data_IF_246102427407
#
_entry.id   IF_246102427407
#
_cell.length_a   1.000
_cell.length_b   1.000
_cell.length_c   1.000
_cell.angle_alpha   90.00
_cell.angle_beta   90.00
_cell.angle_gamma   90.00
#
_symmetry.space_group_name_H-M   'P 1'
#
loop_
_entity.id
_entity.type
_entity.pdbx_description
1 polymer ?
#
# COMPACT_ATOMS: atom_id res chain seq x y z
N UNK A 1 6.50 -35.71 2.26
CA UNK A 1 6.25 -35.06 0.72
C UNK A 1 6.71 -33.59 1.63
N UNK A 2 7.67 -33.43 0.71
CA UNK A 2 8.21 -32.39 -0.17
C UNK A 2 7.94 -30.52 0.43
N UNK A 3 7.89 -30.02 1.83
CA UNK A 3 7.29 -28.85 2.06
C UNK A 3 7.46 -27.38 0.79
N UNK A 4 8.39 -27.92 -0.06
CA UNK A 4 9.09 -26.57 -0.77
C UNK A 4 9.95 -25.82 -0.07
N UNK A 5 10.54 -26.62 1.56
CA UNK A 5 11.63 -25.71 2.08
C UNK A 5 13.00 -26.71 1.51
N UNK A 6 13.60 -25.88 0.66
CA UNK A 6 15.28 -26.07 0.39
C UNK A 6 16.42 -25.99 2.07
N UNK A 7 16.60 -27.01 1.87
CA UNK A 7 17.86 -26.43 3.45
C UNK A 7 18.59 -26.95 3.22
N UNK A 8 19.63 -26.58 4.02
CA UNK A 8 21.45 -26.94 3.93
C UNK A 8 21.50 -27.10 5.01
N UNK A 9 22.22 -28.35 4.74
CA UNK A 9 22.35 -28.59 5.91
C UNK A 9 23.86 -29.59 5.84
N UNK A 10 24.95 -29.61 7.56
CA UNK A 10 25.81 -29.99 7.79
C UNK A 10 26.34 -31.23 8.27
N UNK A 11 25.84 -32.44 6.59
CA UNK A 11 26.01 -33.61 7.11
C UNK A 11 24.52 -34.32 6.51
N UNK A 12 24.03 -35.52 6.05
CA UNK A 12 23.28 -36.18 5.66
C UNK A 12 22.25 -36.75 6.75
N UNK A 13 22.35 -37.05 7.83
CA UNK A 13 21.60 -37.58 8.89
C UNK A 13 20.75 -36.66 9.65
N UNK A 14 19.87 -37.47 10.48
CA UNK A 14 18.67 -36.49 10.99
C UNK A 14 19.26 -35.48 11.99
N UNK A 15 20.36 -35.48 12.83
CA UNK A 15 21.27 -34.36 13.82
C UNK A 15 21.88 -33.28 13.21
N UNK A 16 21.86 -33.98 10.98
CA UNK A 16 22.76 -32.86 10.60
C UNK A 16 22.19 -31.10 11.39
N UNK A 17 23.29 -30.62 11.48
CA UNK A 17 22.71 -29.20 11.62
C UNK A 17 22.57 -28.24 10.58
N UNK A 18 20.91 -27.81 10.68
CA UNK A 18 20.80 -27.01 9.62
C UNK A 18 21.89 -25.88 9.61
N UNK A 19 22.15 -25.27 8.19
CA UNK A 19 22.72 -23.83 8.22
C UNK A 19 21.75 -22.81 7.47
N UNK A 20 20.95 -23.42 6.53
CA UNK A 20 20.37 -22.24 5.95
C UNK A 20 19.14 -23.00 5.40
N UNK A 21 18.38 -22.15 5.84
CA UNK A 21 16.84 -22.41 4.89
C UNK A 21 15.97 -21.93 3.95
N UNK A 22 15.33 -21.94 2.99
CA UNK A 22 14.73 -21.30 2.05
C UNK A 22 13.53 -20.48 2.99
N UNK A 23 12.85 -21.37 3.85
CA UNK A 23 11.36 -20.50 4.51
C UNK A 23 11.73 -19.53 5.15
N UNK A 24 13.39 -19.51 5.59
CA UNK A 24 13.69 -17.95 6.69
C UNK A 24 13.79 -16.60 5.63
N UNK A 25 13.84 -16.95 4.15
CA UNK A 25 14.34 -16.31 3.32
C UNK A 25 13.68 -16.16 1.85
N UNK A 26 12.19 -15.43 2.04
CA UNK A 26 11.02 -16.31 1.27
C UNK A 26 11.60 -14.67 0.24
N UNK A 27 10.82 -14.92 -1.13
CA UNK A 27 10.53 -13.36 -2.18
C UNK A 27 9.31 -13.10 -1.74
N UNK A 28 8.43 -13.28 -2.48
CA UNK A 28 7.12 -12.57 -2.88
C UNK A 28 5.64 -13.84 -2.15
N UNK A 29 6.06 -14.73 -1.89
CA UNK A 29 4.90 -16.08 -1.89
C UNK A 29 5.76 -16.21 0.12
N UNK A 30 4.59 -16.65 0.34
CA UNK A 30 4.44 -17.26 1.63
C UNK A 30 3.68 -19.08 1.39
N UNK A 31 4.24 -20.00 1.90
CA UNK A 31 3.66 -21.37 1.72
C UNK A 31 3.35 -21.53 3.01
N UNK A 32 2.77 -22.83 3.19
CA UNK A 32 2.42 -23.34 4.19
C UNK A 32 3.51 -23.94 4.52
N UNK A 33 3.96 -24.61 6.06
CA UNK A 33 5.42 -24.58 6.90
C UNK A 33 5.97 -23.82 7.44
N UNK A 34 6.04 -22.56 6.54
CA UNK A 34 6.48 -21.25 7.07
C UNK A 34 6.16 -20.94 7.99
N UNK A 35 6.45 -19.69 9.23
CA UNK A 35 5.95 -19.11 9.93
C UNK A 35 6.53 -17.42 9.95
N UNK A 36 4.94 -16.57 10.02
CA UNK A 36 5.34 -14.96 9.74
C UNK A 36 5.64 -14.80 11.16
N UNK A 37 6.91 -14.55 11.35
CA UNK A 37 7.67 -13.94 12.33
C UNK A 37 7.71 -12.67 12.10
N UNK A 38 8.93 -11.64 13.62
CA UNK A 38 8.83 -10.27 13.12
C UNK A 38 10.10 -9.95 12.00
N UNK A 39 10.85 -11.47 11.57
CA UNK A 39 12.02 -10.88 10.69
C UNK A 39 11.58 -11.21 9.42
N UNK A 40 10.85 -12.05 9.33
CA UNK A 40 10.26 -12.46 7.83
C UNK A 40 9.52 -11.37 7.00
N UNK A 41 10.04 -11.14 6.27
CA UNK A 41 8.90 -10.27 5.10
C UNK A 41 8.91 -11.03 3.64
N UNK A 42 7.89 -10.78 3.15
CA UNK A 42 7.81 -10.93 1.74
C UNK A 42 7.97 -9.41 0.97
N UNK A 43 8.52 -9.58 -0.12
CA UNK A 43 8.86 -8.57 -0.96
C UNK A 43 8.32 -8.68 -2.37
N UNK A 44 7.53 -8.43 -2.97
CA UNK A 44 6.81 -8.07 -4.36
C UNK A 44 7.51 -8.01 -5.08
N UNK A 45 7.45 -8.53 -6.58
CA UNK A 45 8.46 -8.36 -7.90
C UNK A 45 8.44 -6.74 -8.20
N UNK A 46 9.30 -6.42 -8.71
CA UNK A 46 9.70 -4.75 -9.35
C UNK A 46 8.46 -5.15 -9.80
N UNK A 47 7.85 -5.75 -11.31
CA UNK A 47 6.69 -5.96 -12.18
C UNK A 47 6.52 -7.17 -12.61
N UNK A 48 5.25 -7.83 -13.67
CA UNK A 48 5.52 -9.27 -13.99
C UNK A 48 6.41 -9.14 -14.98
N UNK A 49 6.95 -10.86 -14.80
CA UNK A 49 8.04 -10.78 -15.85
C UNK A 49 9.90 -10.56 -15.23
N UNK A 50 9.92 -9.80 -13.77
CA UNK A 50 10.83 -9.43 -13.23
C UNK A 50 10.32 -9.60 -11.61
N UNK A 51 11.28 -10.70 -11.45
CA UNK A 51 11.20 -11.54 -10.08
C UNK A 51 12.56 -10.58 -9.09
N UNK A 52 13.32 -8.98 -9.82
CA UNK A 52 13.79 -8.26 -8.90
C UNK A 52 12.90 -7.72 -7.64
N UNK A 53 14.17 -7.47 -6.68
CA UNK A 53 13.22 -6.95 -5.54
C UNK A 53 12.30 -5.54 -5.91
N UNK A 54 11.02 -5.55 -5.51
CA UNK A 54 10.04 -4.69 -6.22
C UNK A 54 9.95 -3.90 -4.54
N UNK A 55 9.15 -2.91 -4.47
CA UNK A 55 8.32 -1.76 -3.90
C UNK A 55 8.04 -2.21 -2.81
N UNK A 56 6.78 -3.32 -2.50
CA UNK A 56 6.05 -3.32 -1.53
C UNK A 56 6.58 -4.38 -0.94
N UNK A 57 6.39 -4.56 0.35
CA UNK A 57 6.80 -5.94 1.39
C UNK A 57 5.27 -5.93 2.68
N UNK A 58 5.11 -6.90 2.72
CA UNK A 58 4.29 -7.80 3.59
C UNK A 58 4.90 -7.94 4.95
N UNK A 59 5.04 -7.78 5.98
CA UNK A 59 5.58 -8.31 7.46
C UNK A 59 4.85 -7.70 8.65
N UNK A 60 4.88 -8.87 9.79
CA UNK A 60 4.60 -8.27 11.57
C UNK A 60 5.21 -7.16 11.83
N UNK A 61 4.59 -6.02 12.10
CA UNK A 61 5.60 -5.08 12.24
C UNK A 61 5.50 -4.98 14.64
N UNK A 62 6.75 -4.68 14.28
CA UNK A 62 7.45 -4.65 16.06
C UNK A 62 7.08 -3.72 16.36
N UNK A 63 6.11 -2.41 16.18
CA UNK A 63 6.19 -0.86 16.49
C UNK A 63 5.41 -1.06 17.11
N UNK A 64 4.26 -1.47 17.02
CA UNK A 64 2.62 -1.76 17.59
C UNK A 64 2.22 -2.63 17.58
N UNK A 65 1.85 -3.56 18.50
CA UNK A 65 0.84 -4.34 18.69
C UNK A 65 0.97 -5.91 17.94
N UNK A 66 2.03 -6.50 17.55
CA UNK A 66 1.78 -7.28 16.50
C UNK A 66 0.99 -7.39 15.29
N UNK A 67 0.73 -6.10 14.67
CA UNK A 67 0.08 -5.84 13.46
C UNK A 67 0.36 -6.29 12.27
N UNK A 68 -0.28 -6.87 10.97
CA UNK A 68 0.28 -7.18 9.71
C UNK A 68 0.04 -5.79 9.26
N UNK A 69 1.50 -5.83 8.32
CA UNK A 69 1.37 -4.48 7.96
C UNK A 69 2.24 -4.91 6.24
N UNK A 70 1.82 -4.01 5.32
CA UNK A 70 2.08 -4.02 3.73
C UNK A 70 2.82 -1.93 3.84
N UNK A 71 4.07 -2.38 3.84
CA UNK A 71 4.91 -1.48 3.53
C UNK A 71 5.72 -1.28 1.93
N UNK A 72 5.70 -0.04 1.91
CA UNK A 72 6.44 0.64 0.21
C UNK A 72 7.12 1.36 0.40
N UNK A 73 8.92 0.96 -0.12
CA UNK A 73 9.85 1.02 0.02
C UNK A 73 9.75 3.00 -0.82
N UNK A 74 10.23 4.03 -0.75
CA UNK A 74 9.95 5.08 -1.30
C UNK A 74 11.29 4.99 -1.63
N UNK A 75 12.37 5.32 -3.17
CA UNK A 75 13.29 5.15 -3.79
C UNK A 75 12.99 6.97 -3.70
N UNK A 76 14.26 7.59 -3.30
CA UNK A 76 14.43 9.24 -3.78
C UNK A 76 15.73 8.97 -3.72
N UNK A 77 16.31 9.84 -5.19
CA UNK A 77 17.63 10.02 -5.71
C UNK A 77 18.42 9.02 -4.82
N UNK A 78 17.77 7.62 -5.89
CA UNK A 78 18.82 6.69 -5.58
C UNK A 78 19.00 6.20 -3.99
N UNK A 79 18.55 6.78 -3.07
CA UNK A 79 18.39 6.59 -1.70
C UNK A 79 17.31 5.63 -1.35
N UNK A 80 17.47 4.28 -0.56
CA UNK A 80 16.39 3.96 0.13
C UNK A 80 15.65 5.00 1.31
N UNK A 81 14.80 5.12 1.65
CA UNK A 81 14.19 5.71 2.62
C UNK A 81 13.60 4.24 3.58
N UNK A 82 13.46 4.23 4.93
CA UNK A 82 12.68 3.44 5.76
C UNK A 82 10.96 3.48 5.06
N UNK A 83 10.78 2.80 4.88
CA UNK A 83 9.18 2.57 4.40
C UNK A 83 7.97 3.15 5.15
N UNK A 84 7.48 4.22 4.83
CA UNK A 84 6.44 4.71 5.64
C UNK A 84 5.31 2.99 5.57
N UNK A 85 4.41 3.10 7.25
CA UNK A 85 3.46 2.16 6.42
C UNK A 85 2.38 2.48 6.44
N UNK A 86 1.78 1.74 5.50
CA UNK A 86 1.36 2.35 4.44
C UNK A 86 -0.20 1.20 4.30
N UNK A 87 -0.47 0.27 4.78
CA UNK A 87 -1.65 -0.11 4.97
C UNK A 87 -1.67 -0.84 6.15
N UNK A 88 -1.97 -0.91 7.63
CA UNK A 88 -2.35 -1.70 8.76
C UNK A 88 -3.28 -2.57 8.60
N UNK A 89 -2.91 -4.01 9.05
CA UNK A 89 -4.31 -4.92 8.34
C UNK A 89 -4.97 -5.49 9.75
N UNK A 90 -6.05 -4.53 10.18
CA UNK A 90 -6.69 -4.50 11.86
C UNK A 90 -7.75 -6.10 11.94
N UNK A 91 -8.32 -6.73 11.04
CA UNK A 91 -8.62 -7.74 10.96
C UNK A 91 -8.21 -8.50 9.98
N UNK A 92 -6.95 -9.51 9.86
CA UNK A 92 -6.54 -10.98 9.17
C UNK A 92 -7.25 -12.02 9.31
N UNK A 93 -7.70 -12.24 8.34
CA UNK A 93 -9.10 -13.68 8.01
C UNK A 93 -8.98 -14.69 8.80
N UNK A 94 -9.26 -15.28 9.50
CA UNK A 94 -8.58 -16.57 10.46
C UNK A 94 -7.78 -17.79 9.37
N UNK A 95 -8.02 -18.04 8.59
CA UNK A 95 -7.54 -18.92 7.75
C UNK A 95 -6.68 -18.64 7.43
N UNK A 96 -6.27 -17.16 7.26
CA UNK A 96 -4.86 -16.78 6.81
C UNK A 96 -4.04 -16.22 7.98
N UNK A 97 -4.99 -16.22 9.05
CA UNK A 97 -3.84 -16.11 10.45
C UNK A 97 -3.43 -17.60 10.74
N UNK A 98 -4.12 -18.41 10.54
CA UNK A 98 -4.07 -19.77 11.13
C UNK A 98 -2.59 -20.00 9.96
N UNK A 99 -2.36 -20.19 8.66
CA UNK A 99 -1.30 -20.13 7.98
C UNK A 99 -0.17 -19.28 8.18
N UNK A 100 -0.28 -18.33 8.72
CA UNK A 100 0.92 -17.23 9.07
C UNK A 100 1.23 -17.85 10.30
N UNK A 101 0.64 -18.27 11.06
CA UNK A 101 1.16 -19.04 12.25
C UNK A 101 1.86 -20.40 12.35
N UNK A 102 2.26 -21.04 10.65
CA UNK A 102 2.36 -22.01 11.05
C UNK A 102 1.69 -22.62 11.49
N UNK A 103 0.20 -22.79 11.72
CA UNK A 103 -0.61 -23.89 12.20
C UNK A 103 -0.44 -23.96 13.89
N UNK A 104 0.24 -23.01 14.18
CA UNK A 104 0.41 -22.81 15.63
C UNK A 104 -0.56 -22.29 15.98
N UNK A 105 -1.55 -21.64 15.81
CA UNK A 105 -2.56 -20.60 16.14
C UNK A 105 -3.65 -21.67 16.57
N UNK A 106 -4.62 -21.23 17.64
CA UNK A 106 -5.49 -21.92 17.87
C UNK A 106 -6.83 -21.67 17.02
N UNK A 107 -7.33 -22.04 16.18
CA UNK A 107 -8.21 -21.50 15.26
C UNK A 107 -9.42 -22.11 15.61
N UNK A 108 -9.83 -20.52 16.61
CA UNK A 108 -11.04 -20.54 17.77
C UNK A 108 -11.89 -20.34 16.48
N UNK A 109 -12.93 -21.51 16.36
CA UNK A 109 -13.67 -21.68 15.69
C UNK A 109 -14.81 -20.74 15.26
N UNK A 110 -14.69 -20.31 13.55
CA UNK A 110 -15.30 -18.78 12.98
C UNK A 110 -16.56 -18.23 13.60
N UNK A 111 -16.73 -17.97 14.79
CA UNK A 111 -17.69 -17.26 15.12
C UNK A 111 -17.84 -16.15 15.13
N UNK A 112 -17.99 -15.53 13.81
CA UNK A 112 -18.73 -14.18 13.45
C UNK A 112 -17.74 -13.60 12.03
N UNK A 113 -17.94 -14.43 11.16
CA UNK A 113 -17.48 -13.35 10.03
C UNK A 113 -17.97 -12.22 9.87
N UNK A 114 -17.42 -11.25 9.28
CA UNK A 114 -17.61 -9.84 9.02
C UNK A 114 -18.70 -9.48 8.09
N UNK A 115 -20.26 -9.11 8.37
CA UNK A 115 -20.84 -8.93 7.51
C UNK A 115 -20.61 -7.70 5.87
N UNK A 116 -19.86 -7.52 6.07
CA UNK A 116 -19.48 -6.78 4.72
C UNK A 116 -18.71 -7.55 3.72
N UNK A 117 -17.91 -9.16 4.20
CA UNK A 117 -17.52 -9.84 3.06
C UNK A 117 -18.88 -10.86 2.14
N UNK A 118 -20.12 -10.01 2.82
CA UNK A 118 -21.40 -10.80 2.12
C UNK A 118 -21.38 -10.75 1.15
N UNK A 119 -20.85 -9.78 0.28
CA UNK A 119 -21.11 -9.02 -0.88
C UNK A 119 -20.12 -9.14 -2.04
N UNK A 120 -19.19 -10.05 -1.67
CA UNK A 120 -18.33 -10.85 -3.25
C UNK A 120 -18.62 -11.93 -2.82
N UNK A 121 -18.41 -12.36 -4.20
CA UNK A 121 -19.27 -13.46 -5.18
C UNK A 121 -18.64 -15.21 -4.67
N UNK A 122 -17.45 -14.97 -4.15
CA UNK A 122 -16.93 -15.86 -3.06
C UNK A 122 -16.68 -15.48 -1.87
N UNK A 123 -17.36 -16.47 -0.88
CA UNK A 123 -17.57 -16.60 0.52
C UNK A 123 -16.16 -17.16 1.13
N UNK A 124 -15.41 -16.72 1.65
CA UNK A 124 -14.39 -17.35 2.35
C UNK A 124 -14.73 -18.60 3.34
N UNK A 125 -16.41 -18.51 4.07
CA UNK A 125 -16.56 -19.93 4.53
C UNK A 125 -16.77 -20.76 3.56
N UNK A 126 -16.55 -20.86 1.98
CA UNK A 126 -16.70 -21.52 1.34
C UNK A 126 -15.60 -22.63 1.12
N UNK A 127 -14.54 -21.88 1.43
CA UNK A 127 -13.10 -22.41 1.67
C UNK A 127 -12.82 -22.68 2.58
N UNK A 128 -13.02 -23.61 3.83
CA UNK A 128 -12.93 -24.25 4.61
C UNK A 128 -11.65 -25.12 4.30
N UNK A 129 -11.16 -24.90 3.51
CA UNK A 129 -9.90 -26.27 3.28
C UNK A 129 -9.29 -27.01 4.33
N UNK A 130 -9.38 -27.94 4.64
CA UNK A 130 -8.21 -28.49 6.26
C UNK A 130 -6.87 -28.98 5.05
N UNK A 131 -7.17 -28.55 3.52
CA UNK A 131 -5.48 -28.84 2.96
C UNK A 131 -4.84 -27.42 2.32
N UNK A 132 -3.97 -27.12 3.45
CA UNK A 132 -3.58 -25.91 2.99
C UNK A 132 -1.49 -26.29 1.82
N UNK A 133 -2.01 -27.42 1.16
CA UNK A 133 -0.76 -27.73 0.19
C UNK A 133 -1.04 -26.97 -0.75
N UNK A 134 -2.05 -26.76 -0.95
CA UNK A 134 -2.23 -26.10 -2.11
C UNK A 134 -2.89 -24.55 -2.38
N UNK A 135 -2.60 -23.71 -1.09
CA UNK A 135 -2.30 -22.87 -0.74
C UNK A 135 -1.13 -21.54 -0.70
N UNK A 136 -1.27 -20.32 -1.20
CA UNK A 136 -0.36 -19.21 -1.03
C UNK A 136 -0.85 -18.32 -0.42
N UNK A 137 0.09 -17.17 -0.44
CA UNK A 137 -0.20 -15.97 0.28
C UNK A 137 0.91 -14.94 -0.69
N UNK A 138 0.65 -14.56 -1.27
CA UNK A 138 2.01 -13.03 -2.10
C UNK A 138 1.39 -12.29 -2.50
N UNK A 139 2.82 -11.28 -1.78
CA UNK A 139 3.14 -9.84 -2.12
C UNK A 139 3.33 -9.19 -3.56
N UNK A 140 1.84 -9.01 -4.54
CA UNK A 140 1.81 -8.93 -5.78
C UNK A 140 2.78 -7.67 -5.94
N UNK A 141 3.43 -7.30 -6.89
CA UNK A 141 3.90 -6.38 -7.49
C UNK A 141 2.83 -4.61 -7.55
N UNK A 142 2.14 -5.06 -7.35
CA UNK A 142 1.03 -3.81 -7.85
C UNK A 142 0.49 -3.76 -6.35
N UNK A 143 1.17 -4.02 -5.38
CA UNK A 143 0.89 -3.73 -3.70
C UNK A 143 -0.25 -4.35 -2.91
N UNK A 144 -1.04 -5.50 -3.91
CA UNK A 144 -2.23 -6.49 -2.92
C UNK A 144 -1.29 -7.30 -2.22
N UNK A 145 -1.81 -7.72 -1.24
CA UNK A 145 -1.83 -8.96 -0.24
C UNK A 145 -2.68 -9.86 -0.93
N UNK A 146 -2.07 -11.47 -1.56
CA UNK A 146 -3.45 -11.90 -2.40
C UNK A 146 -3.11 -13.67 -1.49
N UNK A 147 -4.56 -13.99 -1.32
CA UNK A 147 -4.38 -15.41 -1.12
C UNK A 147 -5.02 -16.53 -1.91
N UNK A 148 -4.28 -17.71 -2.65
CA UNK A 148 -4.66 -18.02 -3.74
C UNK A 148 -4.73 -19.35 -3.26
N UNK A 149 -5.56 -20.20 -4.19
CA UNK A 149 -6.12 -21.50 -3.78
C UNK A 149 -5.50 -22.13 -5.34
N UNK A 150 -5.08 -23.38 -5.46
CA UNK A 150 -4.99 -24.36 -6.59
C UNK A 150 -6.03 -24.78 -6.63
N UNK A 151 -7.06 -24.86 -7.49
CA UNK A 151 -7.78 -25.80 -8.02
C UNK A 151 -8.03 -25.89 -9.48
N UNK A 152 -8.41 -27.01 -9.70
CA UNK A 152 -9.23 -27.13 -11.31
C UNK A 152 -7.71 -26.56 -12.45
N UNK A 153 -6.21 -26.81 -12.07
CA UNK A 153 -5.34 -26.54 -12.94
C UNK A 153 -5.73 -25.22 -12.66
N UNK A 154 -5.53 -24.13 -11.66
CA UNK A 154 -5.42 -22.73 -12.00
C UNK A 154 -5.27 -22.51 -10.58
N UNK A 155 -4.67 -20.96 -10.31
CA UNK A 155 -4.76 -20.27 -8.82
C UNK A 155 -5.90 -19.87 -8.80
N UNK A 156 -6.44 -20.03 -8.27
CA UNK A 156 -8.05 -18.81 -7.61
C UNK A 156 -7.62 -18.00 -6.63
N UNK A 157 -7.68 -16.40 -6.84
CA UNK A 157 -7.89 -15.39 -5.96
C UNK A 157 -9.28 -15.75 -4.80
N UNK A 158 -9.01 -15.82 -3.64
CA UNK A 158 -9.72 -15.76 -2.90
C UNK A 158 -9.44 -14.92 -1.73
N UNK A 159 -8.83 -14.37 -1.47
CA UNK A 159 -8.65 -12.92 -0.60
C UNK A 159 -7.92 -11.65 -1.37
N UNK A 160 -7.90 -11.00 -1.07
CA UNK A 160 -6.83 -9.95 -1.08
C UNK A 160 -6.98 -8.51 -0.03
N UNK A 161 -6.02 -7.23 -0.41
CA UNK A 161 -5.70 -6.65 0.36
C UNK A 161 -4.69 -5.58 0.07
N UNK A 162 -5.23 -3.86 0.11
CA UNK A 162 -6.86 -4.06 0.84
C UNK A 162 -7.44 -4.05 -0.18
N UNK A 163 -8.68 -4.05 -0.02
CA UNK A 163 -10.57 -4.08 -1.02
C UNK A 163 -10.53 -3.18 -1.71
N UNK A 164 -9.94 -1.79 -1.00
CA UNK A 164 -10.17 -0.53 -1.82
C UNK A 164 -8.52 -0.29 -2.24
N UNK A 165 -9.04 0.29 -3.85
CA UNK A 165 -7.92 0.47 -4.52
C UNK A 165 -7.07 1.84 -4.20
N UNK A 166 -7.84 3.06 -3.67
CA UNK A 166 -7.40 3.94 -3.18
C UNK A 166 -6.75 3.96 -1.54
N UNK A 167 -6.85 2.64 -0.85
CA UNK A 167 -6.10 2.60 0.20
C UNK A 167 -4.59 2.11 0.09
N UNK A 168 -4.54 1.72 -1.12
CA UNK A 168 -3.31 1.54 -1.82
C UNK A 168 -2.24 2.94 -1.71
N UNK A 169 -0.79 3.29 -0.65
CA UNK A 169 -0.41 4.33 -0.97
C UNK A 169 0.30 4.97 -2.50
N UNK A 170 -0.23 5.75 -2.41
CA UNK A 170 0.25 6.76 -3.91
C UNK A 170 -0.14 5.76 -4.84
N UNK A 171 -1.55 4.92 -5.01
CA UNK A 171 -2.24 4.07 -5.89
C UNK A 171 -2.07 4.79 -7.33
N UNK A 172 -2.21 6.02 -7.62
CA UNK A 172 -2.19 6.85 -8.83
C UNK A 172 -1.00 7.48 -9.12
N UNK A 173 0.05 7.61 -8.42
CA UNK A 173 1.41 8.37 -8.55
C UNK A 173 1.28 9.61 -8.06
N UNK A 174 2.69 10.34 -8.46
CA UNK A 174 2.60 11.72 -8.04
C UNK A 174 1.57 12.65 -9.29
N UNK A 175 1.17 13.63 -8.18
CA UNK A 175 -0.34 14.19 -9.22
C UNK A 175 -1.26 13.71 -9.48
N UNK A 176 -1.79 12.77 -9.47
CA UNK A 176 -2.90 11.50 -9.98
C UNK A 176 -3.89 11.45 -8.10
N UNK A 177 -5.12 11.75 -8.88
CA UNK A 177 -6.03 11.51 -7.68
C UNK A 177 -6.32 10.21 -7.86
N UNK A 178 -7.13 9.34 -6.59
CA UNK A 178 -7.85 8.41 -6.43
C UNK A 178 -9.24 8.11 -6.09
N UNK A 179 -10.07 7.75 -6.95
CA UNK A 179 -11.35 7.73 -7.01
C UNK A 179 -11.86 5.95 -7.41
N UNK A 180 -12.67 5.36 -6.22
CA UNK A 180 -12.97 3.73 -6.25
C UNK A 180 -13.99 3.67 -7.24
N UNK A 181 -15.09 5.00 -7.51
CA UNK A 181 -16.51 4.74 -8.17
C UNK A 181 -16.22 5.34 -10.13
N UNK A 182 -14.52 5.40 -9.84
CA UNK A 182 -14.44 5.62 -11.36
C UNK A 182 -14.23 4.22 -11.98
N UNK A 183 -14.57 4.57 -13.25
CA UNK A 183 -13.95 2.81 -13.95
C UNK A 183 -12.52 2.70 -13.55
N UNK A 184 -11.45 3.77 -14.09
CA UNK A 184 -10.30 4.03 -14.22
C UNK A 184 -10.36 4.32 -12.58
N UNK A 185 -9.92 4.02 -11.83
CA UNK A 185 -9.37 4.67 -10.31
C UNK A 185 -8.67 6.17 -10.54
N UNK A 186 -7.64 6.06 -11.00
CA UNK A 186 -6.45 6.66 -11.23
C UNK A 186 -6.83 7.81 -12.44
N UNK A 187 -6.68 8.89 -11.94
CA UNK A 187 -6.91 10.41 -13.24
C UNK A 187 -5.77 11.27 -12.65
N UNK A 188 -5.07 12.08 -13.51
CA UNK A 188 -4.33 13.08 -13.83
C UNK A 188 -4.89 14.14 -13.23
N UNK A 189 -4.77 14.97 -12.26
CA UNK A 189 -5.18 16.36 -11.80
C UNK A 189 -5.07 17.62 -13.31
N UNK A 190 -6.11 18.11 -13.35
CA UNK A 190 -6.50 19.16 -14.25
C UNK A 190 -5.05 19.77 -14.92
N UNK A 191 -4.73 19.91 -15.96
CA UNK A 191 -3.67 20.32 -16.12
C UNK A 191 -1.91 19.59 -16.41
N UNK A 192 -2.26 17.95 -15.71
CA UNK A 192 -0.98 17.09 -15.65
C UNK A 192 -1.83 16.18 -16.89
N UNK A 193 -0.47 15.05 -17.33
CA UNK A 193 -0.69 14.21 -18.30
C UNK A 193 0.32 12.97 -17.35
N UNK A 194 -0.07 11.95 -18.02
CA UNK A 194 0.70 10.82 -17.83
C UNK A 194 2.02 11.00 -18.28
N UNK A 195 2.57 10.29 -16.97
CA UNK A 195 3.90 10.50 -17.13
C UNK A 195 4.92 9.54 -17.91
N UNK A 196 4.27 8.09 -18.07
CA UNK A 196 4.23 7.06 -19.16
C UNK A 196 2.66 6.87 -19.89
N UNK A 197 2.33 7.39 -20.91
CA UNK A 197 0.88 6.61 -21.10
C UNK A 197 0.76 5.43 -21.47
N UNK A 198 1.51 4.95 -21.99
CA UNK A 198 1.33 3.11 -22.29
C UNK A 198 1.01 2.40 -21.21
N UNK A 199 1.58 2.56 -20.54
CA UNK A 199 1.77 2.05 -18.67
C UNK A 199 0.52 2.51 -17.91
N UNK A 200 0.02 3.38 -18.19
CA UNK A 200 -1.09 4.01 -17.39
C UNK A 200 -2.36 3.60 -18.19
N UNK A 201 -2.61 3.82 -19.69
CA UNK A 201 -3.75 3.00 -20.01
C UNK A 201 -3.82 1.06 -19.90
N UNK A 202 -2.99 0.69 -19.39
CA UNK A 202 -2.37 -0.84 -19.09
C UNK A 202 -2.81 -0.93 -17.97
N UNK A 203 -2.62 0.22 -17.26
CA UNK A 203 -3.57 0.10 -15.55
C UNK A 203 -2.19 0.67 -14.49
N UNK A 204 -1.37 0.76 -14.92
CA UNK A 204 0.13 0.63 -14.27
C UNK A 204 0.05 2.53 -14.16
N UNK A 205 -0.41 2.92 -12.85
CA UNK A 205 0.13 4.37 -12.57
C UNK A 205 0.97 4.72 -11.72
N UNK A 206 2.12 3.81 -11.66
CA UNK A 206 3.01 3.95 -10.73
C UNK A 206 4.00 5.22 -11.07
N UNK A 207 3.83 5.26 -12.22
CA UNK A 207 4.95 6.83 -12.92
C UNK A 207 4.09 7.57 -12.66
N UNK A 208 3.13 7.79 -12.06
CA UNK A 208 2.02 8.90 -12.21
C UNK A 208 1.81 9.98 -12.95
N UNK A 209 1.63 11.07 -12.59
CA UNK A 209 1.36 12.15 -13.75
C UNK A 209 2.10 13.42 -13.59
N UNK A 210 2.44 14.13 -14.58
CA UNK A 210 3.84 15.30 -15.22
C UNK A 210 2.99 16.32 -15.76
N UNK A 211 4.15 17.97 -15.18
CA UNK A 211 2.98 18.98 -15.78
C UNK A 211 4.03 19.56 -16.94
N UNK A 212 4.29 19.82 -18.43
CA UNK A 212 4.78 20.77 -18.88
C UNK A 212 5.76 21.83 -17.43
N UNK A 213 7.05 21.87 -17.32
CA UNK A 213 8.10 22.98 -16.57
C UNK A 213 6.92 24.30 -16.89
N UNK A 214 6.98 24.59 -15.57
CA UNK A 214 6.32 26.33 -15.58
C UNK A 214 7.82 26.94 -14.81
N UNK A 215 7.99 27.98 -15.42
CA UNK A 215 8.86 29.17 -14.55
C UNK A 215 8.28 29.52 -13.35
N UNK A 216 8.61 28.94 -12.43
CA UNK A 216 8.73 29.14 -10.96
C UNK A 216 8.53 30.94 -10.98
N UNK A 217 7.41 31.44 -10.36
CA UNK A 217 7.20 33.09 -10.19
C UNK A 217 5.46 33.23 -10.03
N UNK A 218 5.72 34.19 -9.56
CA UNK A 218 4.67 35.40 -9.19
C UNK A 218 3.23 34.74 -10.41
N UNK A 219 3.59 34.26 -11.17
CA UNK A 219 2.33 34.36 -12.45
C UNK A 219 1.93 32.99 -11.90
N UNK A 220 2.41 32.09 -11.53
CA UNK A 220 1.86 30.67 -11.08
C UNK A 220 1.05 30.96 -10.52
N UNK A 221 -0.29 29.84 -10.96
CA UNK A 221 -1.54 29.79 -10.26
C UNK A 221 -1.84 28.55 -10.00
N UNK A 222 -2.85 27.78 -8.66
CA UNK A 222 -2.93 27.05 -8.46
C UNK A 222 -4.03 26.92 -8.59
N UNK A 223 -4.68 25.27 -8.83
CA UNK A 223 -5.93 24.65 -8.78
C UNK A 223 -6.16 24.51 -7.24
N UNK A 224 -6.79 24.74 -7.33
CA UNK A 224 -8.16 24.29 -5.75
C UNK A 224 -9.03 22.83 -6.10
N UNK A 225 -8.52 22.22 -4.94
CA UNK A 225 -8.79 20.96 -4.57
C UNK A 225 -9.96 20.38 -3.46
N UNK A 226 -11.00 20.32 -3.81
CA UNK A 226 -11.94 19.78 -2.55
C UNK A 226 -12.25 18.45 -2.52
N UNK A 227 -12.40 17.88 -1.14
CA UNK A 227 -12.99 16.77 -0.67
C UNK A 227 -11.78 15.70 -0.69
N UNK A 228 -10.76 16.08 -0.45
CA UNK A 228 -9.20 15.03 -0.92
C UNK A 228 -8.40 14.89 0.08
N UNK A 229 -8.53 13.83 0.65
CA UNK A 229 -7.31 13.05 1.72
C UNK A 229 -5.79 13.63 1.27
N UNK A 230 -5.57 14.32 1.92
CA UNK A 230 -3.60 14.80 1.85
C UNK A 230 -2.75 13.82 2.60
N UNK A 231 -1.22 13.19 2.28
CA UNK A 231 -0.54 13.14 2.82
C UNK A 231 0.15 13.82 3.45
N UNK A 232 0.89 13.22 4.95
CA UNK A 232 1.66 14.13 5.81
C UNK A 232 2.25 15.30 5.23
N UNK A 233 2.09 16.91 5.34
CA UNK A 233 3.16 18.09 5.20
C UNK A 233 4.15 18.21 5.45
N UNK A 234 5.19 18.91 5.06
CA UNK A 234 6.44 19.08 5.63
C UNK A 234 6.27 19.44 7.27
N UNK A 235 7.25 19.37 8.33
CA UNK A 235 7.18 19.11 9.33
C UNK A 235 7.15 20.85 9.91
N UNK A 236 6.93 21.12 9.25
CA UNK A 236 7.10 23.01 9.30
C UNK A 236 5.86 23.49 9.20
N UNK A 237 5.23 23.59 10.56
CA UNK A 237 3.89 24.54 10.19
C UNK A 237 4.19 25.69 10.16
N UNK A 238 3.30 26.79 9.67
CA UNK A 238 3.11 28.68 9.77
C UNK A 238 2.15 28.82 10.14
N UNK A 239 2.20 29.70 11.47
CA UNK A 239 0.99 29.99 11.71
C UNK A 239 0.46 31.50 11.12
N UNK A 240 0.11 31.14 9.77
CA UNK A 240 0.21 31.95 8.52
C UNK A 240 -1.96 32.09 8.10
N UNK A 241 -2.63 32.72 7.81
CA UNK A 241 -3.77 32.63 7.05
C UNK A 241 -3.61 31.89 5.51
N UNK A 242 -4.36 31.82 4.39
CA UNK A 242 -4.63 31.69 3.39
C UNK A 242 -3.83 32.44 2.69
N UNK A 243 -4.16 33.81 2.56
CA UNK A 243 -3.30 34.80 1.60
C UNK A 243 -1.84 34.53 1.81
N UNK A 244 -1.21 34.61 3.08
CA UNK A 244 0.16 34.40 3.75
C UNK A 244 0.79 32.57 3.21
N UNK A 245 -0.34 31.68 3.76
CA UNK A 245 0.27 30.67 2.90
C UNK A 245 0.47 30.54 1.37
N UNK A 246 -0.48 31.07 0.88
CA UNK A 246 -0.23 31.21 -0.17
C UNK A 246 1.02 31.86 -1.06
N UNK A 247 1.28 33.13 -0.50
CA UNK A 247 2.73 34.04 -1.24
C UNK A 247 3.84 33.27 -0.55
N UNK A 248 3.62 32.35 0.63
CA UNK A 248 4.52 31.71 0.67
C UNK A 248 5.28 30.78 -0.44
N UNK A 249 3.92 30.07 -0.44
CA UNK A 249 3.98 28.89 -1.59
C UNK A 249 4.90 29.33 -2.67
N UNK A 250 4.13 30.78 -3.45
CA UNK A 250 4.20 31.06 -4.63
C UNK A 250 6.16 31.31 -4.40
N UNK A 251 6.57 31.98 -3.39
CA UNK A 251 7.97 32.68 -3.30
C UNK A 251 8.87 31.63 -3.06
N UNK A 252 8.69 30.57 -2.90
CA UNK A 252 9.05 28.91 -2.52
C UNK A 252 8.85 28.28 -3.29
N UNK A 253 10.01 28.09 -5.03
CA UNK A 253 9.80 27.39 -5.92
C UNK A 253 9.89 25.58 -5.64
N UNK A 254 10.13 25.30 -4.80
CA UNK A 254 9.97 24.10 -4.30
C UNK A 254 8.78 23.96 -3.92
N UNK A 255 7.83 24.98 -3.54
CA UNK A 255 6.61 24.22 -3.32
C UNK A 255 5.54 24.00 -4.11
N UNK A 256 5.09 22.69 -4.21
CA UNK A 256 4.36 22.40 -5.07
C UNK A 256 2.59 22.37 -4.60
N UNK A 257 2.30 22.24 -3.37
CA UNK A 257 0.98 22.40 -2.69
C UNK A 257 1.05 23.04 -0.91
N UNK A 258 -0.23 23.83 -1.07
CA UNK A 258 -0.28 24.15 -0.09
C UNK A 258 -1.75 24.10 0.80
N UNK A 259 -1.89 24.20 2.10
CA UNK A 259 -3.21 23.98 2.31
C UNK A 259 -3.81 24.98 3.71
N UNK A 260 -4.71 25.75 3.68
CA UNK A 260 -4.84 26.28 5.06
C UNK A 260 -5.64 26.28 5.89
N UNK A 261 -6.00 26.21 7.26
CA UNK A 261 -7.71 26.09 8.11
C UNK A 261 -7.19 26.68 9.25
N UNK A 262 -7.88 27.50 9.52
CA UNK A 262 -8.23 28.38 11.05
C UNK A 262 -6.34 28.56 11.21
N UNK A 263 -6.22 29.62 10.34
CA UNK A 263 -4.72 30.07 10.87
C UNK A 263 -3.49 29.52 10.68
N UNK A 264 -3.77 27.81 10.10
CA UNK A 264 -2.81 26.92 10.20
C UNK A 264 -2.62 26.93 8.64
N UNK A 265 -0.91 26.93 8.38
CA UNK A 265 -0.84 26.50 6.96
C UNK A 265 -0.07 25.32 6.92
N UNK A 266 -0.29 24.46 5.96
CA UNK A 266 0.66 22.92 5.55
C UNK A 266 1.04 23.24 4.33
N UNK A 267 2.55 22.90 4.06
CA UNK A 267 2.97 22.95 2.77
C UNK A 267 3.59 21.65 2.30
N UNK A 268 4.03 21.70 1.31
CA UNK A 268 4.02 20.28 0.61
C UNK A 268 5.55 20.44 -0.44
N UNK A 269 6.94 20.95 0.04
CA UNK A 269 8.28 21.03 -0.49
C UNK A 269 8.80 20.06 -0.96
N UNK A 270 8.88 19.01 0.07
CA UNK A 270 9.62 17.81 -0.61
C UNK A 270 9.08 16.69 -1.25
N UNK A 271 7.82 16.39 -1.05
CA UNK A 271 6.94 15.39 -1.54
C UNK A 271 6.24 15.98 -2.77
N UNK A 272 5.75 16.31 -3.33
CA UNK A 272 4.01 15.76 -4.04
C UNK A 272 3.34 15.46 -2.99
N UNK A 273 1.98 16.00 -2.80
CA UNK A 273 0.72 15.27 -1.78
C UNK A 273 0.48 13.92 -2.92
N UNK A 274 0.04 12.86 -1.87
CA UNK A 274 -0.51 12.04 -2.43
C UNK A 274 -2.08 12.34 -2.08
N UNK A 275 -2.80 12.21 -3.15
CA UNK A 275 -4.61 12.52 -3.42
C UNK A 275 -4.98 11.64 -3.47
N UNK A 276 -6.24 11.74 -2.81
CA UNK A 276 -7.31 10.30 -2.55
C UNK A 276 -8.96 11.34 -1.92
N UNK A 277 -9.46 11.00 -3.36
CA UNK A 277 -11.06 11.75 -3.07
C UNK A 277 -11.95 11.02 -1.80
N UNK A 278 -12.33 11.51 -1.25
CA UNK A 278 -13.18 11.66 0.11
C UNK A 278 -14.72 11.45 -0.04
N UNK A 279 -15.34 10.36 -0.18
CA UNK A 279 -16.61 10.07 -0.60
C UNK A 279 -17.66 9.68 0.68
N UNK A 280 -17.69 9.27 2.22
CA UNK A 280 -18.94 9.47 2.83
C UNK A 280 -18.41 10.06 4.00
N UNK A 281 -19.45 10.17 4.71
CA UNK A 281 -19.62 10.57 6.14
C UNK A 281 -18.87 9.75 7.21
N UNK A 282 -18.35 8.20 6.97
CA UNK A 282 -17.46 7.37 7.73
C UNK A 282 -16.23 7.79 7.28
N UNK A 283 -15.76 7.96 6.67
CA UNK A 283 -14.11 8.56 6.54
C UNK A 283 -14.34 9.76 7.07
N UNK A 284 -15.46 10.76 8.36
CA UNK A 284 -14.79 11.55 8.93
C UNK A 284 -14.78 11.10 10.44
N UNK A 285 -14.27 10.02 10.99
CA UNK A 285 -14.17 9.81 11.82
C UNK A 285 -12.72 9.71 11.81
N UNK A 286 -12.20 9.77 10.90
CA UNK A 286 -10.63 9.78 11.06
C UNK A 286 -10.00 11.50 11.51
N UNK A 287 -10.82 11.92 12.81
CA UNK A 287 -11.19 13.14 12.95
C UNK A 287 -9.79 14.34 13.59
N UNK A 288 -8.61 13.74 12.95
CA UNK A 288 -7.46 14.72 13.42
C UNK A 288 -6.94 14.98 12.14
N UNK A 289 -7.20 15.14 10.99
CA UNK A 289 -6.26 15.42 9.57
C UNK A 289 -7.14 16.12 8.96
N UNK A 290 -8.24 16.98 9.18
CA UNK A 290 -9.67 17.76 8.67
C UNK A 290 -8.67 19.26 8.37
N UNK A 291 -8.36 19.39 6.86
CA UNK A 291 -7.87 20.40 6.28
C UNK A 291 -9.39 20.53 5.98
N UNK A 292 -10.19 21.53 6.32
CA UNK A 292 -11.44 22.32 5.52
C UNK A 292 -11.39 23.54 5.48
N UNK A 293 -10.08 23.65 4.84
CA UNK A 293 -9.11 24.42 4.01
C UNK A 293 -9.59 23.88 2.53
N UNK A 294 -9.37 25.31 1.93
CA UNK A 294 -8.82 24.98 0.44
C UNK A 294 -7.57 24.69 0.07
N UNK A 295 -7.38 23.54 -0.52
CA UNK A 295 -6.30 23.08 -0.93
C UNK A 295 -5.86 23.38 -2.19
N UNK A 296 -4.80 24.02 -2.62
CA UNK A 296 -4.32 24.62 -3.44
C UNK A 296 -3.24 23.81 -4.01
N UNK A 297 -2.99 23.49 -5.72
CA UNK A 297 -1.69 22.76 -6.33
C UNK A 297 -1.57 23.17 -7.13
N UNK A 298 -0.07 23.47 -7.05
CA UNK A 298 0.96 24.57 -7.84
C UNK A 298 1.10 24.30 -9.59
#
# INVERSE_FOLDING_TARGET
>A
MDSGNLVLSDGDDQLAKVQWESFKNPTDTFLPGMNMDEILSLTSWIRNGDPGNGRFSFNLSQVRENKYVISQKAVFNGRERIPGKLYSIDEMPQVIAYLLSNFNRSVIKATKLNPFLQNSTHRLSDYTSTDYNSTRLIMNYTGLLEYQIWDRCHWNLIWWVPEEKCLVYNACGNFGSCNINDRIACKCLPGFKPSNPENWDYGDFCGGCTRNPTSCGKSDTFLSLKMMKVSDPDPLFVEKNDTECRKYCLNNCQCQAYSSSKDLCWIWTVKPPILSEIQTLQDKSDQEKRCDGYQTLR
#
